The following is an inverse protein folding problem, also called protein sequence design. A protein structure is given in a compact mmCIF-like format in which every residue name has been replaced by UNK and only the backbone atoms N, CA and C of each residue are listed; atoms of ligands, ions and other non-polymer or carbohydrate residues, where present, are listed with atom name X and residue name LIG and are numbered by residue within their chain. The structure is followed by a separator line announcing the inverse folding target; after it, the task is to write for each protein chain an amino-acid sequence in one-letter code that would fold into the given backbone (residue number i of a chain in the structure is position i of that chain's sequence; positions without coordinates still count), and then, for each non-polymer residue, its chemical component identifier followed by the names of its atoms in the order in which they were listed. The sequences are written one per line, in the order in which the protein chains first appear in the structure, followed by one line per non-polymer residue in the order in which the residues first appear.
data_IF_892310786221
#
_entry.id   IF_892310786221
#
_cell.length_a   1.000
_cell.length_b   1.000
_cell.length_c   1.000
_cell.angle_alpha   90.00
_cell.angle_beta   90.00
_cell.angle_gamma   90.00
#
_symmetry.space_group_name_H-M   'P 1'
#
loop_
_entity.id
_entity.type
_entity.pdbx_description
1 polymer ?
#
# COMPACT_ATOMS: atom_id res chain seq x y z
N UNK A 1 -13.72 16.16 6.49
CA UNK A 1 -12.98 14.84 5.28
C UNK A 1 -13.09 15.97 3.73
N UNK A 2 -12.02 15.82 3.37
CA UNK A 2 -11.80 16.14 1.91
C UNK A 2 -11.02 15.15 1.39
N UNK A 3 -11.60 14.83 0.21
CA UNK A 3 -11.63 14.06 -0.91
C UNK A 3 -10.54 14.95 -1.95
N UNK A 4 -9.45 14.06 -2.04
CA UNK A 4 -8.53 14.31 -3.67
C UNK A 4 -8.64 13.70 -4.37
N UNK A 5 -9.54 13.53 -5.77
CA UNK A 5 -9.80 13.57 -6.59
C UNK A 5 -8.58 13.20 -8.43
N UNK A 6 -8.01 12.20 -8.33
CA UNK A 6 -7.68 12.03 -9.26
C UNK A 6 -8.05 11.44 -10.65
N UNK A 7 -7.83 11.96 -11.98
CA UNK A 7 -8.67 11.11 -13.25
C UNK A 7 -7.86 11.92 -14.41
N UNK A 8 -6.70 11.25 -14.62
CA UNK A 8 -5.60 11.21 -16.37
C UNK A 8 -6.80 11.34 -16.78
N UNK A 9 -6.98 11.50 -18.14
CA UNK A 9 -7.62 11.45 -19.59
C UNK A 9 -6.63 11.57 -20.70
N UNK A 10 -6.09 10.34 -21.62
CA UNK A 10 -5.08 10.58 -22.61
C UNK A 10 -5.14 9.19 -23.15
N UNK A 11 -6.22 8.59 -23.46
CA UNK A 11 -6.60 7.13 -23.93
C UNK A 11 -8.15 6.99 -24.06
N UNK A 12 -8.33 5.86 -25.17
CA UNK A 12 -9.85 5.59 -25.15
C UNK A 12 -10.20 5.14 -24.04
N UNK A 13 -9.41 4.25 -23.41
CA UNK A 13 -10.29 3.27 -21.67
C UNK A 13 -10.34 4.91 -20.67
N UNK A 14 -9.20 5.64 -20.77
CA UNK A 14 -9.30 7.00 -19.82
C UNK A 14 -10.32 7.61 -19.98
N UNK A 15 -10.87 8.18 -21.00
CA UNK A 15 -11.91 8.60 -21.38
C UNK A 15 -12.94 7.96 -20.90
N UNK A 16 -13.55 6.27 -20.96
CA UNK A 16 -14.60 5.94 -20.13
C UNK A 16 -14.17 5.94 -18.75
N UNK A 17 -12.74 5.82 -18.18
CA UNK A 17 -13.04 5.72 -16.38
C UNK A 17 -13.19 7.22 -15.98
N UNK A 18 -12.73 8.17 -16.75
CA UNK A 18 -12.89 9.87 -16.19
C UNK A 18 -14.57 9.85 -16.55
N UNK A 19 -14.77 9.23 -17.14
CA UNK A 19 -17.02 9.83 -17.18
C UNK A 19 -17.29 8.86 -15.90
N UNK A 20 -16.85 8.02 -15.65
CA UNK A 20 -17.17 7.38 -14.56
C UNK A 20 -16.78 7.89 -12.85
N UNK A 21 -15.54 8.44 -12.97
CA UNK A 21 -15.06 9.12 -12.49
C UNK A 21 -16.23 10.30 -11.90
N UNK A 22 -16.34 11.59 -12.96
CA UNK A 22 -17.63 12.36 -12.78
C UNK A 22 -18.83 12.06 -12.13
N UNK A 23 -19.65 10.65 -12.95
CA UNK A 23 -20.80 10.11 -12.11
C UNK A 23 -20.02 9.67 -10.91
N UNK A 24 -19.09 9.61 -10.04
CA UNK A 24 -18.85 9.73 -8.91
C UNK A 24 -19.10 10.67 -7.98
N UNK A 25 -18.21 11.86 -8.64
CA UNK A 25 -17.99 13.22 -7.93
C UNK A 25 -19.72 13.25 -7.82
N UNK A 26 -20.28 13.44 -9.08
CA UNK A 26 -22.14 14.04 -8.70
C UNK A 26 -22.44 13.32 -7.79
N UNK A 27 -22.75 12.27 -7.35
CA UNK A 27 -23.26 11.17 -6.88
C UNK A 27 -22.92 11.22 -5.10
N UNK A 28 -21.71 12.03 -5.32
CA UNK A 28 -20.68 12.09 -3.63
C UNK A 28 -20.57 13.21 -3.62
N UNK A 29 -20.98 14.41 -4.00
CA UNK A 29 -21.14 15.89 -4.21
C UNK A 29 -21.50 16.67 -3.00
N UNK A 30 -21.86 15.91 -2.16
CA UNK A 30 -21.65 16.32 -1.13
C UNK A 30 -20.82 16.48 0.07
N UNK A 31 -19.77 15.70 -0.33
CA UNK A 31 -18.36 15.90 0.01
C UNK A 31 -17.65 16.87 -0.22
N UNK A 32 -16.69 17.40 0.21
CA UNK A 32 -15.88 18.20 -0.42
C UNK A 32 -14.82 17.75 -0.83
N UNK A 33 -14.21 18.16 -2.81
CA UNK A 33 -13.33 17.55 -3.14
C UNK A 33 -12.65 18.64 -4.00
N UNK A 34 -10.95 17.93 -3.87
CA UNK A 34 -10.24 18.60 -5.15
C UNK A 34 -10.05 18.03 -5.89
N UNK A 35 -9.98 18.16 -6.87
CA UNK A 35 -10.18 17.61 -8.19
C UNK A 35 -9.29 18.29 -9.15
N UNK A 36 -8.19 16.87 -9.80
CA UNK A 36 -6.60 17.03 -10.84
C UNK A 36 -7.12 16.18 -11.59
N UNK A 37 -8.17 16.89 -12.68
CA UNK A 37 -8.51 16.11 -13.93
C UNK A 37 -7.63 16.61 -15.26
N UNK A 38 -7.70 15.35 -16.04
CA UNK A 38 -7.06 15.52 -17.18
C UNK A 38 -5.82 15.94 -17.07
N UNK A 39 -5.55 17.37 -17.73
CA UNK A 39 -3.95 18.06 -17.69
C UNK A 39 -3.71 18.50 -16.24
N UNK A 40 -4.35 18.57 -15.24
CA UNK A 40 -4.42 18.43 -13.81
C UNK A 40 -3.77 17.47 -13.28
N UNK A 41 -3.82 16.12 -13.86
CA UNK A 41 -3.76 14.91 -12.75
C UNK A 41 -2.28 14.64 -12.91
N UNK A 42 -1.28 15.20 -13.03
CA UNK A 42 0.39 15.42 -13.06
C UNK A 42 0.54 15.44 -11.27
N UNK A 43 1.92 14.50 -11.58
CA UNK A 43 2.50 14.30 -10.13
C UNK A 43 2.86 15.28 -9.56
N UNK A 44 3.78 16.90 -9.83
CA UNK A 44 3.31 17.99 -9.15
C UNK A 44 2.32 18.31 -8.53
N UNK A 45 1.46 18.23 -9.42
CA UNK A 45 0.11 19.30 -8.41
C UNK A 45 -0.43 17.87 -7.33
N UNK A 46 -0.38 16.57 -7.86
CA UNK A 46 -0.66 15.72 -6.88
C UNK A 46 0.22 15.87 -4.98
N UNK A 47 1.21 15.38 -5.82
CA UNK A 47 2.17 16.03 -4.45
C UNK A 47 1.90 17.29 -4.07
N UNK A 48 1.73 18.85 -4.66
CA UNK A 48 1.54 19.56 -3.92
C UNK A 48 0.49 19.53 -3.17
N UNK A 49 -1.11 19.01 -3.94
CA UNK A 49 -2.33 18.61 -3.27
C UNK A 49 -1.89 18.23 -1.87
N UNK A 50 -1.01 16.74 -1.68
CA UNK A 50 -1.03 16.20 -0.32
C UNK A 50 -0.44 17.06 0.81
N UNK A 51 0.87 17.48 -0.08
CA UNK A 51 1.41 18.39 1.20
C UNK A 51 0.95 19.99 1.50
N UNK A 52 0.14 20.16 1.08
CA UNK A 52 -0.48 21.33 1.50
C UNK A 52 -1.90 21.77 1.68
N UNK A 53 -2.44 20.23 1.68
CA UNK A 53 -4.36 19.75 2.13
C UNK A 53 -4.19 18.89 3.16
N UNK A 54 -4.74 18.74 4.36
CA UNK A 54 -5.51 17.86 4.60
C UNK A 54 -6.45 16.55 3.93
N UNK A 55 -5.93 16.27 3.06
CA UNK A 55 -6.41 14.77 2.41
C UNK A 55 -6.69 13.62 3.23
N UNK A 56 -7.98 13.00 3.16
CA UNK A 56 -8.36 12.46 3.98
C UNK A 56 -8.66 10.96 2.88
N UNK A 57 -8.75 10.73 1.98
CA UNK A 57 -9.38 10.54 0.93
C UNK A 57 -8.63 10.57 -0.76
N UNK A 58 -7.80 9.22 -0.78
CA UNK A 58 -7.43 9.66 -2.76
C UNK A 58 -8.39 8.81 -3.00
N UNK A 59 -8.79 9.15 -4.49
CA UNK A 59 -9.85 8.25 -5.57
C UNK A 59 -9.02 8.56 -6.59
N UNK A 60 -8.54 7.67 -7.40
CA UNK A 60 -8.00 7.60 -8.63
C UNK A 60 -8.83 6.52 -9.30
N UNK A 61 -8.77 7.25 -10.54
CA UNK A 61 -9.49 6.46 -11.73
C UNK A 61 -8.42 6.59 -13.11
N UNK A 62 -7.81 5.60 -13.48
CA UNK A 62 -7.11 5.04 -14.88
C UNK A 62 -6.44 3.81 -14.72
N UNK A 63 -5.57 4.26 -15.84
CA UNK A 63 -4.14 3.22 -15.88
C UNK A 63 -3.68 2.99 -14.24
N UNK A 64 -2.64 2.05 -14.04
CA UNK A 64 -2.22 1.88 -13.21
C UNK A 64 -1.69 0.57 -13.25
N UNK A 65 -0.01 0.24 -12.52
CA UNK A 65 1.08 -1.16 -12.43
C UNK A 65 0.99 -1.46 -10.75
N UNK A 66 1.87 -2.78 -10.65
CA UNK A 66 1.96 -2.92 -9.72
C UNK A 66 2.92 -1.63 -8.64
N UNK A 67 3.74 -0.85 -9.37
CA UNK A 67 4.83 0.46 -9.23
C UNK A 67 3.82 1.39 -8.56
N UNK A 68 3.02 1.55 -9.22
CA UNK A 68 2.09 2.93 -8.82
C UNK A 68 0.69 3.17 -10.05
N UNK A 69 0.60 4.30 -10.07
CA UNK A 69 -0.75 5.22 -10.42
C UNK A 69 -0.41 6.13 -11.41
N UNK A 70 -0.76 5.57 -12.57
CA UNK A 70 -0.81 6.54 -14.26
C UNK A 70 -0.70 7.84 -13.86
N UNK A 71 0.46 8.79 -14.64
CA UNK A 71 0.04 10.21 -14.51
C UNK A 71 -0.56 11.05 -15.99
N UNK A 72 -1.60 12.09 -15.94
CA UNK A 72 -1.57 12.33 -17.13
C UNK A 72 -0.54 12.20 -18.21
N UNK A 73 -0.81 11.52 -19.25
CA UNK A 73 -0.18 11.18 -20.57
C UNK A 73 0.62 9.90 -20.90
N UNK A 74 0.60 9.03 -19.66
CA UNK A 74 1.00 7.75 -19.56
C UNK A 74 2.73 8.03 -18.97
N UNK A 75 2.74 8.98 -18.67
CA UNK A 75 4.77 9.29 -18.75
C UNK A 75 4.60 9.51 -17.12
N UNK A 76 4.98 8.38 -16.96
CA UNK A 76 5.22 7.97 -15.16
C UNK A 76 4.17 7.62 -14.30
N UNK A 77 4.31 8.09 -12.90
CA UNK A 77 3.25 7.97 -12.00
C UNK A 77 3.20 9.18 -11.20
N UNK A 78 1.69 9.80 -11.25
CA UNK A 78 1.12 10.44 -10.12
C UNK A 78 1.44 10.16 -8.59
N UNK A 79 1.33 8.85 -8.42
CA UNK A 79 1.54 8.08 -7.23
C UNK A 79 2.42 6.76 -7.75
N UNK A 80 3.74 7.15 -6.66
CA UNK A 80 4.33 5.63 -6.46
C UNK A 80 4.78 5.58 -5.17
N UNK A 81 6.04 4.43 -5.21
CA UNK A 81 6.59 3.75 -4.01
C UNK A 81 7.74 4.85 -3.67
N UNK A 82 8.15 6.10 -4.12
CA UNK A 82 8.98 7.51 -4.21
C UNK A 82 8.15 8.28 -3.43
N UNK A 83 6.55 8.17 -3.67
CA UNK A 83 5.85 9.57 -2.64
C UNK A 83 4.68 9.02 -2.14
N UNK A 84 4.96 7.68 -1.76
CA UNK A 84 3.71 6.43 -0.82
C UNK A 84 3.85 7.47 0.41
N UNK A 85 4.57 7.99 1.05
CA UNK A 85 4.61 9.01 2.57
C UNK A 85 3.87 10.09 2.44
N UNK A 86 3.41 10.60 1.37
CA UNK A 86 2.83 11.84 1.36
C UNK A 86 0.93 10.78 1.69
N UNK A 87 0.71 10.06 1.59
CA UNK A 87 -0.66 9.05 1.92
C UNK A 87 -0.55 8.48 3.08
N UNK A 88 0.07 9.01 3.97
CA UNK A 88 0.44 7.84 5.13
C UNK A 88 -0.88 8.05 5.65
N UNK A 89 -1.45 6.49 6.19
CA UNK A 89 -2.39 6.84 7.22
C UNK A 89 -3.59 7.40 6.40
N UNK A 90 -4.11 7.53 4.73
CA UNK A 90 -4.87 7.66 4.29
C UNK A 90 -5.55 6.71 3.65
N UNK A 91 -6.77 6.76 3.04
CA UNK A 91 -7.85 6.09 1.97
C UNK A 91 -7.26 6.17 0.89
N UNK A 92 -6.61 5.06 0.28
CA UNK A 92 -6.48 4.99 -0.96
C UNK A 92 -7.52 4.29 -1.98
N UNK A 93 -8.37 4.86 -3.04
CA UNK A 93 -9.74 4.10 -3.85
C UNK A 93 -9.16 4.10 -4.82
N UNK A 94 -9.06 3.35 -5.78
CA UNK A 94 -8.77 3.22 -6.69
C UNK A 94 -9.08 2.46 -8.14
N UNK A 95 -9.94 2.78 -8.98
CA UNK A 95 -10.14 1.83 -10.40
C UNK A 95 -9.00 2.02 -11.32
N UNK A 96 -7.64 0.90 -10.75
CA UNK A 96 -6.64 0.93 -11.21
C UNK A 96 -6.08 -0.70 -11.74
N UNK A 97 -5.34 -0.76 -12.45
CA UNK A 97 -5.03 -2.41 -13.28
C UNK A 97 -4.06 -2.35 -11.76
N UNK A 98 -3.68 -3.67 -11.12
CA UNK A 98 -2.12 -4.62 -10.92
C UNK A 98 -1.95 -3.33 -9.37
N UNK A 99 -3.12 -2.26 -9.07
CA UNK A 99 -1.99 -1.60 -8.71
C UNK A 99 -2.35 -1.95 -7.15
N UNK A 100 -2.73 -3.29 -6.71
CA UNK A 100 -2.80 -3.71 -5.35
C UNK A 100 -1.91 -4.95 -5.01
N UNK A 101 -1.01 -5.36 -6.11
CA UNK A 101 0.09 -6.35 -6.00
C UNK A 101 0.73 -5.87 -5.08
N UNK A 102 1.23 -5.04 -5.67
CA UNK A 102 3.07 -4.43 -4.83
C UNK A 102 2.77 -3.35 -4.52
N UNK A 103 2.36 -2.12 -4.78
CA UNK A 103 1.77 -0.77 -4.83
C UNK A 103 0.88 -0.48 -3.42
N UNK A 104 -0.58 -1.04 -3.74
CA UNK A 104 -1.07 -1.19 -2.37
C UNK A 104 -0.34 -2.01 -1.41
N UNK A 105 -0.46 -2.93 -2.02
CA UNK A 105 0.46 -3.97 -0.80
C UNK A 105 1.87 -2.84 0.28
N UNK A 106 2.09 -2.24 -0.32
CA UNK A 106 3.45 -1.16 0.27
C UNK A 106 2.70 -0.22 1.24
N UNK A 107 1.55 0.64 0.44
CA UNK A 107 1.06 1.45 0.89
C UNK A 107 0.08 0.98 2.78
N UNK A 108 -0.12 -0.25 2.67
CA UNK A 108 -1.16 -0.53 3.55
C UNK A 108 0.04 -1.11 4.50
N UNK A 109 0.95 -1.89 4.31
CA UNK A 109 1.76 -2.66 5.46
C UNK A 109 3.13 -1.52 5.67
N UNK A 110 3.44 -1.04 4.92
CA UNK A 110 4.72 0.26 5.52
C UNK A 110 4.07 1.79 5.78
N UNK A 111 2.84 2.44 5.44
CA UNK A 111 2.07 3.37 5.74
C UNK A 111 0.78 3.43 6.21
N UNK A 112 0.38 2.80 6.92
CA UNK A 112 -0.81 2.05 7.74
C UNK A 112 -2.11 2.95 6.94
N UNK A 113 -2.01 2.33 5.30
CA UNK A 113 -3.19 2.73 4.37
C UNK A 113 -4.11 1.84 4.69
N UNK A 114 -5.13 2.14 4.02
CA UNK A 114 -6.30 1.84 3.85
C UNK A 114 -6.58 1.65 2.41
N UNK A 115 -6.19 0.23 1.47
CA UNK A 115 -6.25 0.44 0.25
C UNK A 115 -7.17 -0.27 -0.29
N UNK A 116 -7.78 0.41 -1.64
CA UNK A 116 -8.80 -0.74 -1.99
C UNK A 116 -8.93 -0.29 -3.93
N UNK A 117 -8.56 -1.48 -4.11
CA UNK A 117 -7.88 -1.69 -5.95
C UNK A 117 -8.18 -2.95 -6.45
N UNK A 118 -7.44 -3.30 -7.58
CA UNK A 118 -7.53 -4.52 -7.99
C UNK A 118 -6.09 -4.85 -7.96
N UNK A 119 -6.02 -6.68 -7.42
CA UNK A 119 -4.54 -7.09 -7.82
C UNK A 119 -3.99 -7.64 -8.80
N UNK A 120 -5.12 -7.90 -10.22
CA UNK A 120 -4.78 -7.95 -11.43
C UNK A 120 -5.27 -7.06 -12.19
N UNK A 121 -5.40 -7.14 -13.48
CA UNK A 121 -6.09 -6.31 -14.57
C UNK A 121 -7.25 -6.26 -14.26
N UNK A 122 -8.06 -4.65 -14.56
CA UNK A 122 -9.25 -4.46 -14.71
C UNK A 122 -9.66 -4.35 -16.34
N UNK A 123 -10.90 -5.04 -16.53
CA UNK A 123 -10.87 -5.19 -17.74
C UNK A 123 -12.87 -4.59 -17.49
N UNK A 124 -12.51 -4.03 -19.09
CA UNK A 124 -14.67 -3.58 -19.45
C UNK A 124 -14.81 -4.04 -20.87
N UNK A 125 -16.22 -3.60 -20.89
CA UNK A 125 -16.39 -3.44 -22.28
C UNK A 125 -17.42 -2.09 -22.98
N UNK A 126 -17.12 -1.43 -23.59
CA UNK A 126 -17.55 -0.20 -24.11
C UNK A 126 -19.24 -0.51 -24.55
N UNK A 127 -19.88 -1.91 -24.96
CA UNK A 127 -20.82 -1.96 -25.75
C UNK A 127 -21.97 -1.65 -24.37
N UNK A 128 -23.31 -2.48 -24.51
CA UNK A 128 -24.47 -1.98 -23.60
C UNK A 128 -24.42 -2.63 -22.63
N UNK A 129 -23.56 -3.08 -21.54
CA UNK A 129 -22.98 -3.79 -20.53
C UNK A 129 -22.52 -2.70 -19.85
N UNK A 130 -21.83 -1.64 -20.69
CA UNK A 130 -20.56 -0.81 -19.50
C UNK A 130 -21.15 0.22 -18.38
N UNK A 131 -22.05 0.15 -18.36
CA UNK A 131 -22.67 1.27 -17.05
C UNK A 131 -22.73 0.19 -15.64
N UNK A 132 -22.82 -1.04 -15.88
CA UNK A 132 -22.62 -2.34 -14.95
C UNK A 132 -20.94 -2.16 -14.71
N UNK A 133 -19.89 -2.08 -14.54
CA UNK A 133 -18.62 -2.01 -15.21
C UNK A 133 -18.29 -1.07 -14.21
N UNK A 134 -19.25 0.15 -14.71
CA UNK A 134 -19.21 1.94 -13.89
C UNK A 134 -19.95 1.64 -12.53
N UNK A 135 -20.74 1.14 -12.14
CA UNK A 135 -21.80 0.88 -11.02
C UNK A 135 -20.95 0.34 -10.39
N UNK A 136 -20.29 -1.16 -10.64
CA UNK A 136 -19.39 -2.26 -9.95
C UNK A 136 -18.23 -1.18 -8.92
N UNK A 137 -17.39 -0.05 -10.13
CA UNK A 137 -16.30 0.21 -9.92
C UNK A 137 -16.53 1.66 -8.62
N UNK A 138 -17.77 2.25 -8.64
CA UNK A 138 -18.44 3.27 -7.65
C UNK A 138 -18.64 2.51 -6.71
N UNK A 139 -19.32 1.24 -6.74
CA UNK A 139 -20.17 0.99 -5.39
C UNK A 139 -19.32 1.06 -4.03
N UNK A 140 -18.37 0.40 -3.90
CA UNK A 140 -17.50 0.46 -2.67
C UNK A 140 -17.23 2.00 -1.74
N UNK A 141 -16.89 2.88 -3.06
CA UNK A 141 -16.73 4.06 -2.02
C UNK A 141 -18.28 5.11 -1.82
N UNK A 142 -19.19 4.57 -2.54
CA UNK A 142 -20.76 5.40 -2.34
C UNK A 142 -20.98 4.73 -0.81
N UNK A 143 -21.03 3.40 -1.21
CA UNK A 143 -21.82 2.55 -0.14
C UNK A 143 -21.12 2.81 1.32
N UNK A 144 -19.54 3.06 1.52
CA UNK A 144 -18.48 2.93 2.59
C UNK A 144 -18.95 4.79 2.90
N UNK A 145 -19.40 5.61 2.23
CA UNK A 145 -19.43 7.39 2.63
C UNK A 145 -20.48 7.34 2.86
N UNK A 146 -21.79 6.65 2.45
CA UNK A 146 -23.29 6.82 2.57
C UNK A 146 -23.66 6.23 3.05
N UNK A 147 -22.84 4.89 3.90
CA UNK A 147 -22.99 4.41 5.12
C UNK A 147 -21.60 4.57 6.40
N UNK A 148 -21.91 5.95 7.29
CA UNK A 148 -20.70 6.83 8.08
C UNK A 148 -20.21 5.33 8.94
N UNK A 149 -20.88 4.74 9.70
CA UNK A 149 -20.62 3.63 10.27
C UNK A 149 -20.25 2.02 9.80
N UNK A 150 -20.45 1.65 8.55
CA UNK A 150 -20.20 0.77 8.09
C UNK A 150 -18.41 0.58 7.86
N UNK A 151 -17.34 -0.94 7.54
CA UNK A 151 -16.36 -0.74 7.95
C UNK A 151 -16.10 -0.90 5.90
N UNK A 152 -14.67 -0.61 5.56
CA UNK A 152 -14.42 -1.18 4.99
C UNK A 152 -14.30 -2.71 4.50
N UNK A 153 -14.84 -3.43 5.08
CA UNK A 153 -14.88 -5.14 5.00
C UNK A 153 -16.42 -5.16 4.48
N UNK A 154 -16.95 -4.15 5.38
CA UNK A 154 -18.48 -4.08 4.83
C UNK A 154 -18.98 -4.15 3.39
N UNK A 155 -18.30 -2.69 3.34
CA UNK A 155 -18.39 -2.00 1.80
C UNK A 155 -17.73 -2.81 1.05
N UNK A 156 -16.51 -3.81 1.17
CA UNK A 156 -15.84 -4.41 0.26
C UNK A 156 -16.67 -5.81 0.03
N UNK A 157 -17.61 -6.59 0.65
CA UNK A 157 -18.51 -7.55 0.58
C UNK A 157 -19.69 -7.11 -0.02
N UNK A 158 -20.16 -6.13 0.18
CA UNK A 158 -21.50 -4.92 -0.31
C UNK A 158 -21.00 -4.83 -1.75
N UNK A 159 -19.84 -4.42 -2.35
CA UNK A 159 -19.11 -4.53 -3.50
C UNK A 159 -19.05 -5.99 -4.54
N UNK A 160 -18.77 -6.68 -3.96
CA UNK A 160 -18.77 -7.84 -4.34
C UNK A 160 -20.14 -8.72 -4.35
N UNK A 161 -21.64 -8.17 -3.84
CA UNK A 161 -22.71 -8.89 -4.47
C UNK A 161 -22.87 -7.90 -5.57
N UNK A 162 -22.39 -6.38 -5.12
CA UNK A 162 -22.66 -5.84 -6.23
C UNK A 162 -22.59 -6.19 -7.95
N UNK A 163 -20.96 -6.63 -7.95
CA UNK A 163 -20.52 -7.54 -9.26
C UNK A 163 -21.66 -8.78 -9.39
N UNK A 164 -21.82 -9.48 -8.45
CA UNK A 164 -22.85 -10.62 -8.17
C UNK A 164 -23.80 -10.40 -9.05
N UNK A 165 -24.63 -9.40 -8.88
CA UNK A 165 -25.98 -8.49 -9.55
C UNK A 165 -25.71 -8.39 -10.94
N UNK A 166 -24.60 -7.62 -11.20
CA UNK A 166 -24.25 -7.26 -12.73
C UNK A 166 -23.76 -8.05 -13.11
N UNK A 167 -22.93 -9.37 -13.18
CA UNK A 167 -22.76 -10.54 -13.38
C UNK A 167 -24.18 -11.21 -14.06
N UNK A 168 -25.16 -11.01 -12.80
CA UNK A 168 -26.21 -11.92 -13.81
C UNK A 168 -26.94 -10.79 -14.63
N UNK A 169 -27.23 -9.91 -14.45
CA UNK A 169 -27.88 -8.72 -15.60
C UNK A 169 -27.34 -8.74 -16.62
N UNK A 170 -26.02 -8.69 -16.40
CA UNK A 170 -25.21 -8.25 -18.07
C UNK A 170 -25.57 -9.31 -19.39
N UNK A 171 -25.96 -8.73 -20.11
CA UNK A 171 -25.86 -9.24 -21.24
C UNK A 171 -25.28 -10.32 -22.41
N UNK A 172 -24.35 -9.59 -22.39
CA UNK A 172 -23.10 -10.56 -23.08
C UNK A 172 -22.17 -11.67 -22.33
N UNK A 173 -21.95 -12.67 -22.82
CA UNK A 173 -21.35 -13.79 -22.37
C UNK A 173 -19.56 -12.91 -21.81
N UNK A 174 -19.16 -12.18 -22.35
CA UNK A 174 -17.62 -11.42 -22.34
C UNK A 174 -18.24 -10.24 -21.14
N UNK A 175 -18.72 -9.37 -21.09
CA UNK A 175 -19.30 -8.58 -19.99
C UNK A 175 -19.43 -9.63 -18.86
N UNK A 176 -20.22 -10.98 -18.53
CA UNK A 176 -20.03 -11.57 -17.49
C UNK A 176 -18.91 -11.84 -17.40
N UNK A 177 -17.59 -12.59 -18.03
CA UNK A 177 -16.51 -12.91 -17.96
C UNK A 177 -15.65 -12.14 -16.99
N UNK A 178 -16.01 -10.85 -17.65
CA UNK A 178 -14.74 -9.38 -17.46
C UNK A 178 -15.35 -9.52 -15.72
N UNK A 179 -16.70 -8.75 -15.79
CA UNK A 179 -17.35 -9.04 -13.98
C UNK A 179 -16.90 -9.57 -13.47
N UNK A 180 -16.85 -11.10 -13.49
CA UNK A 180 -16.55 -12.21 -12.92
C UNK A 180 -14.89 -11.84 -12.55
N UNK A 181 -14.23 -11.66 -13.58
CA UNK A 181 -12.67 -11.12 -13.21
C UNK A 181 -12.05 -10.14 -12.23
N UNK A 182 -12.95 -8.98 -12.65
CA UNK A 182 -12.76 -7.57 -11.65
C UNK A 182 -13.09 -7.60 -10.41
N UNK A 183 -14.29 -8.28 -9.99
CA UNK A 183 -14.70 -9.47 -8.94
C UNK A 183 -13.56 -10.21 -7.94
N UNK A 184 -13.13 -10.81 -8.59
CA UNK A 184 -12.09 -11.58 -8.37
C UNK A 184 -10.58 -11.33 -8.27
N UNK A 185 -10.46 -10.10 -8.83
CA UNK A 185 -9.23 -9.70 -9.17
C UNK A 185 -9.23 -8.12 -7.47
N UNK A 186 -10.53 -7.54 -7.34
CA UNK A 186 -10.68 -6.74 -6.61
C UNK A 186 -9.91 -6.98 -5.35
N UNK A 187 -9.54 -6.20 -4.50
CA UNK A 187 -8.89 -6.13 -3.31
C UNK A 187 -8.86 -5.24 -2.24
N UNK A 188 -9.34 -5.37 -0.91
CA UNK A 188 -9.29 -4.28 0.31
C UNK A 188 -8.50 -4.76 1.48
N UNK A 189 -7.40 -3.94 1.70
CA UNK A 189 -6.28 -4.43 2.47
C UNK A 189 -6.58 -4.03 3.86
N UNK A 190 -7.93 -3.34 4.24
CA UNK A 190 -8.40 -3.35 5.84
C UNK A 190 -9.53 -4.64 5.85
N UNK A 191 -10.13 -5.14 4.72
CA UNK A 191 -11.22 -6.16 4.75
C UNK A 191 -9.82 -7.57 4.59
N UNK A 192 -8.76 -7.65 3.99
CA UNK A 192 -8.27 -8.54 3.72
C UNK A 192 -6.28 -8.34 3.92
N UNK A 193 -5.57 -9.53 4.78
CA UNK A 193 -4.30 -9.14 4.76
C UNK A 193 -3.87 -9.28 3.27
N UNK A 194 -2.68 -8.58 2.05
CA UNK A 194 -1.73 -8.57 1.57
C UNK A 194 -1.11 -9.78 1.55
N UNK A 195 -1.33 -10.63 -0.18
CA UNK A 195 -0.27 -11.52 -0.30
C UNK A 195 0.99 -11.25 0.18
N UNK A 196 1.14 -13.23 0.88
CA UNK A 196 2.72 -12.85 1.78
C UNK A 196 3.51 -12.29 1.21
N UNK A 197 4.61 -11.92 1.66
CA UNK A 197 6.13 -11.78 0.71
C UNK A 197 6.73 -12.91 0.75
N UNK A 198 7.58 -13.07 -0.83
CA UNK A 198 8.09 -13.79 -0.97
C UNK A 198 9.62 -14.01 0.12
N UNK A 199 10.18 -13.18 0.28
CA UNK A 199 11.04 -13.62 1.42
C UNK A 199 10.74 -14.25 2.60
N UNK A 200 11.15 -15.73 2.85
CA UNK A 200 11.08 -16.61 3.95
C UNK A 200 11.56 -16.06 5.28
N UNK A 201 12.26 -15.25 5.38
CA UNK A 201 12.42 -14.92 6.69
C UNK A 201 11.35 -13.64 7.25
N UNK A 202 11.11 -12.98 6.08
CA UNK A 202 10.18 -11.86 6.44
C UNK A 202 8.66 -13.02 6.78
N UNK A 203 8.22 -13.93 6.23
CA UNK A 203 7.19 -15.13 6.11
C UNK A 203 7.18 -15.55 7.63
N UNK A 204 8.48 -16.12 8.54
CA UNK A 204 8.61 -16.21 9.65
C UNK A 204 8.33 -15.21 10.86
N UNK A 205 8.67 -13.57 10.06
CA UNK A 205 8.31 -12.39 11.30
C UNK A 205 7.03 -12.77 11.42
N UNK A 206 6.35 -12.81 10.14
CA UNK A 206 4.94 -12.36 10.16
C UNK A 206 4.17 -13.24 11.24
N UNK A 207 4.58 -14.44 10.87
CA UNK A 207 4.07 -15.66 11.94
C UNK A 207 4.53 -15.38 13.21
N UNK A 208 5.44 -14.86 13.54
CA UNK A 208 5.79 -14.57 14.73
C UNK A 208 4.97 -13.68 15.38
N UNK A 209 5.34 -12.16 14.85
CA UNK A 209 4.72 -10.44 15.16
C UNK A 209 3.78 -10.29 14.23
N UNK A 210 3.15 -11.04 13.77
CA UNK A 210 1.75 -10.82 12.75
C UNK A 210 1.85 -9.64 11.67
N UNK A 211 1.30 -8.47 12.22
CA UNK A 211 1.30 -6.95 11.32
C UNK A 211 2.45 -6.43 11.67
N UNK A 212 3.34 -6.49 12.93
CA UNK A 212 4.17 -5.54 13.28
C UNK A 212 5.79 -6.34 12.61
N UNK A 213 5.50 -8.10 11.92
CA UNK A 213 6.22 -8.45 11.33
C UNK A 213 6.38 -7.71 9.83
N UNK A 214 5.53 -7.18 9.57
CA UNK A 214 5.54 -6.58 7.81
C UNK A 214 6.34 -5.72 7.79
N UNK A 215 6.31 -4.54 9.01
CA UNK A 215 6.98 -3.40 9.45
C UNK A 215 8.41 -3.50 9.59
N UNK A 216 9.51 -4.98 9.69
CA UNK A 216 10.59 -5.06 10.02
C UNK A 216 11.31 -4.97 8.65
N UNK A 217 11.56 -3.78 8.84
CA UNK A 217 12.77 -3.12 7.87
C UNK A 217 14.55 -3.95 7.88
N UNK A 218 14.65 -4.71 6.85
CA UNK A 218 16.48 -5.06 6.33
C UNK A 218 17.17 -4.78 7.68
N UNK A 219 17.14 -3.60 7.61
CA UNK A 219 18.30 -2.56 8.38
C UNK A 219 18.42 -2.86 9.45
N UNK A 220 17.04 -2.90 10.24
CA UNK A 220 16.39 -3.20 11.78
C UNK A 220 16.64 -4.70 11.97
N UNK A 221 16.27 -5.97 10.75
CA UNK A 221 16.44 -6.97 11.11
C UNK A 221 18.05 -7.35 11.30
N UNK A 222 19.07 -6.66 10.33
CA UNK A 222 20.19 -6.76 10.51
C UNK A 222 20.89 -5.97 11.71
N UNK A 223 19.95 -5.18 12.13
CA UNK A 223 20.81 -4.46 13.21
C UNK A 223 20.72 -5.22 14.25
N UNK A 224 19.57 -5.96 15.11
CA UNK A 224 19.37 -6.63 15.45
C UNK A 224 20.13 -8.29 15.79
N UNK A 225 20.61 -8.60 14.61
CA UNK A 225 21.26 -9.61 14.65
C UNK A 225 22.73 -9.57 15.05
N UNK A 226 23.56 -7.92 14.24
CA UNK A 226 24.58 -7.57 14.40
C UNK A 226 24.37 -7.30 15.93
N UNK A 227 23.75 -7.03 17.25
CA UNK A 227 23.89 -6.89 18.31
C UNK A 227 23.39 -8.41 18.78
N UNK A 228 23.03 -9.00 18.41
CA UNK A 228 23.02 -10.68 19.03
C UNK A 228 24.62 -11.22 18.88
N UNK A 229 24.84 -11.31 17.44
CA UNK A 229 26.42 -11.77 16.94
C UNK A 229 27.65 -11.32 17.90
N UNK A 230 26.50 -9.74 18.50
CA UNK A 230 28.27 -9.10 19.05
C UNK A 230 27.48 -10.11 20.96
N UNK A 231 26.19 -9.49 20.96
CA UNK A 231 26.60 -10.48 22.79
C UNK A 231 26.93 -11.61 22.83
N UNK A 232 27.28 -12.44 21.51
CA UNK A 232 27.39 -14.19 21.42
C UNK A 232 28.76 -13.98 21.52
N UNK A 233 29.89 -13.22 20.77
CA UNK A 233 31.11 -13.02 20.76
C UNK A 233 31.72 -12.55 22.28
N UNK A 234 31.11 -11.57 23.04
CA UNK A 234 31.12 -10.82 24.49
C UNK A 234 31.06 -11.82 25.12
N UNK A 235 30.12 -13.10 25.38
CA UNK A 235 30.05 -14.29 26.40
C UNK A 235 30.57 -15.24 25.89
N UNK A 236 31.27 -15.35 24.85
CA UNK A 236 32.04 -16.46 24.31
C UNK A 236 33.23 -16.17 25.30
N UNK A 237 34.08 -15.22 25.15
CA UNK A 237 35.03 -14.47 25.45
C UNK A 237 35.16 -14.31 26.72
N UNK A 238 34.04 -13.71 27.80
CA UNK A 238 33.96 -13.77 28.90
C UNK A 238 33.78 -14.98 29.65
N UNK A 239 32.97 -16.25 28.80
CA UNK A 239 33.53 -17.69 29.30
C UNK A 239 34.57 -18.45 28.89
N UNK A 240 35.82 -18.21 28.25
CA UNK A 240 36.58 -18.65 27.97
C UNK A 240 38.03 -17.97 29.18
N UNK A 241 37.39 -16.41 29.59
CA UNK A 241 38.42 -16.26 30.66
C UNK A 241 37.95 -16.63 31.75
N UNK A 242 36.68 -17.20 31.83
CA UNK A 242 36.32 -17.62 33.17
C UNK A 242 36.78 -19.10 33.37
N UNK A 243 36.76 -19.74 32.21
CA UNK A 243 37.14 -21.48 32.62
C UNK A 243 39.16 -20.85 32.60
N UNK A 244 40.19 -20.05 32.36
CA UNK A 244 40.84 -19.76 32.10
C UNK A 244 41.61 -20.40 30.96
N UNK A 245 41.02 -20.98 29.96
CA UNK A 245 41.35 -21.60 28.81
C UNK A 245 41.78 -20.62 27.65
N UNK A 246 42.04 -19.32 27.76
CA UNK A 246 43.03 -18.21 27.60
C UNK A 246 44.24 -18.15 28.39
N UNK A 247 44.76 -17.38 27.28
CA UNK A 247 46.14 -16.59 27.71
C UNK A 247 46.00 -15.58 28.04
N UNK A 248 46.31 -15.10 29.11
CA UNK A 248 46.04 -14.50 29.94
C UNK A 248 46.95 -12.98 29.69
N UNK A 249 47.71 -13.14 28.38
CA UNK A 249 48.57 -12.07 27.88
C UNK A 249 48.28 -11.55 26.57
N UNK A 250 47.06 -12.52 26.49
CA UNK A 250 45.79 -12.59 24.98
C UNK A 250 44.76 -11.15 25.31
N UNK A 251 44.92 -10.17 25.84
CA UNK A 251 44.29 -9.20 26.95
C UNK A 251 44.41 -8.40 25.99
N UNK A 252 42.93 -7.49 25.44
CA UNK A 252 41.83 -8.40 25.25
C UNK A 252 41.72 -9.10 24.29
N UNK A 253 41.02 -10.18 24.58
CA UNK A 253 40.82 -10.96 22.80
C UNK A 253 39.99 -10.51 22.19
N UNK A 254 40.45 -10.52 20.96
CA UNK A 254 40.08 -10.00 19.77
C UNK A 254 38.25 -9.82 19.34
N UNK A 255 37.59 -11.35 20.24
CA UNK A 255 36.00 -10.95 20.04
C UNK A 255 35.44 -10.17 21.22
N UNK A 256 35.92 -9.91 21.75
CA UNK A 256 35.14 -8.84 23.17
C UNK A 256 34.84 -7.49 22.33
N UNK A 257 36.42 -7.01 21.41
CA UNK A 257 36.14 -5.56 21.27
C UNK A 257 34.90 -5.95 19.78
N UNK A 258 35.48 -6.60 19.11
CA UNK A 258 34.70 -6.93 17.71
C UNK A 258 33.24 -7.20 18.15
N UNK A 259 33.24 -7.50 19.58
CA UNK A 259 31.52 -8.10 19.77
C UNK A 259 30.63 -6.41 20.47
N UNK A 260 31.45 -5.89 21.02
CA UNK A 260 31.49 -4.68 21.33
C UNK A 260 30.94 -3.78 20.14
N UNK A 261 32.20 -3.77 19.16
CA UNK A 261 31.70 -2.87 17.92
C UNK A 261 30.30 -3.22 17.19
N UNK A 262 30.18 -4.46 17.40
CA UNK A 262 29.21 -4.93 16.70
C UNK A 262 27.38 -4.89 17.15
N UNK A 263 27.77 -4.85 18.56
CA UNK A 263 26.42 -4.39 19.71
C UNK A 263 26.26 -2.66 19.41
N UNK A 264 27.13 -1.80 19.24
CA UNK A 264 27.50 -0.36 19.04
C UNK A 264 26.54 -0.02 17.64
N UNK A 265 27.26 -0.56 16.63
CA UNK A 265 26.26 -0.46 15.16
C UNK A 265 25.40 -1.22 15.12
N UNK A 266 25.05 -1.94 15.57
CA UNK A 266 23.70 -2.63 15.50
C UNK A 266 22.40 -2.01 16.49
N UNK A 267 23.04 -1.36 17.57
CA UNK A 267 22.36 0.05 18.31
C UNK A 267 21.99 0.81 17.50
N UNK A 268 23.20 1.51 17.23
CA UNK A 268 23.03 3.24 16.04
C UNK A 268 22.14 2.57 14.55
N UNK A 269 21.60 1.60 14.21
CA UNK A 269 21.22 0.74 13.03
C UNK A 269 19.71 0.65 13.63
N UNK A 270 19.30 0.15 14.98
CA UNK A 270 18.22 -0.16 15.13
C UNK A 270 17.36 1.39 15.85
N UNK A 271 18.21 2.16 16.47
CA UNK A 271 17.84 3.69 16.70
C UNK A 271 17.54 4.73 15.22
N UNK A 272 18.40 4.40 14.28
CA UNK A 272 18.41 5.46 13.45
C UNK A 272 16.95 5.18 12.41
N UNK A 273 16.98 3.36 12.53
CA UNK A 273 15.27 3.10 11.41
C UNK A 273 14.42 3.41 12.70
N UNK A 274 14.21 3.92 14.14
CA UNK A 274 13.01 4.17 14.47
C UNK A 274 13.25 5.88 14.53
N UNK A 275 14.36 6.40 14.61
CA UNK A 275 13.61 8.04 14.53
C UNK A 275 13.21 7.72 13.03
N UNK A 276 13.93 7.22 11.86
CA UNK A 276 13.37 7.55 10.48
C UNK A 276 11.74 7.15 10.34
N UNK A 277 11.48 6.03 11.41
CA UNK A 277 10.03 6.08 11.53
C UNK A 277 9.20 6.95 11.98
N UNK A 278 9.57 7.48 13.23
CA UNK A 278 9.16 8.80 13.65
C UNK A 278 9.18 9.91 12.88
N UNK A 279 10.16 10.52 12.25
CA UNK A 279 10.06 11.40 11.38
C UNK A 279 8.36 11.50 10.16
N UNK A 280 8.73 9.74 10.11
CA UNK A 280 7.69 9.58 8.66
C UNK A 280 6.27 9.53 9.08
N UNK A 281 6.45 10.12 10.44
CA UNK A 281 4.83 9.90 11.08
C UNK A 281 4.25 11.13 11.34
N UNK A 282 5.08 12.13 11.77
CA UNK A 282 4.99 14.05 12.18
C UNK A 282 5.40 14.81 10.83
N UNK A 283 5.48 14.22 9.69
CA UNK A 283 5.45 15.00 8.72
C UNK A 283 4.50 14.78 7.82
#
# INVERSE_FOLDING_TARGET
MLILGIAPRFDEATEHSFDWFLDLVDELRKYRWYLLLGEEATRENVERALRNLEIDIVVFYDHGDERGLVAQNGKGYCLDKKNLNLVAGKVIYTLACLSGKDYGAEAHNKWDCVFWGYDDEFAFNTGEDEHLFKECANYGLIYKLKNSNSTWNEAYEKTREKFNEAIRKAKSLWSKMLLRHDRDSLVCYDAHEPRPPRCPLRRVAIRLFGRAGRKISRTFALGIALQWLGIGLCVHDFILECQKISNPYRFPPHGFWWGTLSIVLGFIMVTWEHIKWLKRKYK
#
